data_IF_378988175732
#
_entry.id   IF_378988175732
#
_cell.length_a   1.000
_cell.length_b   1.000
_cell.length_c   1.000
_cell.angle_alpha   90.00
_cell.angle_beta   90.00
_cell.angle_gamma   90.00
#
_symmetry.space_group_name_H-M   'P 1'
#
loop_
_entity.id
_entity.type
_entity.pdbx_description
1 polymer ?
#
# COMPACT_ATOMS: atom_id res chain seq x y z
N UNK A 1 30.56 2.60 19.78
CA UNK A 1 28.79 3.04 19.55
C UNK A 1 27.59 1.88 18.96
N UNK A 2 26.67 1.64 19.74
CA UNK A 2 25.93 0.56 18.88
C UNK A 2 25.86 0.52 18.02
N UNK A 3 25.70 -0.45 16.84
CA UNK A 3 24.85 -0.17 15.56
C UNK A 3 23.76 -0.17 15.86
N UNK A 4 22.96 0.69 15.04
CA UNK A 4 21.59 0.96 14.70
C UNK A 4 21.14 0.59 13.42
N UNK A 5 20.10 -0.23 13.64
CA UNK A 5 19.15 -0.81 12.34
C UNK A 5 18.09 0.09 12.04
N UNK A 6 17.81 0.58 10.96
CA UNK A 6 16.61 1.47 10.15
C UNK A 6 15.81 0.27 10.15
N UNK A 7 14.49 -0.21 10.27
CA UNK A 7 13.49 -1.05 9.07
C UNK A 7 12.66 -0.10 9.03
N UNK A 8 12.05 -0.50 7.75
CA UNK A 8 11.10 -0.22 7.12
C UNK A 8 9.80 -1.11 6.97
N UNK A 9 8.82 -1.14 7.53
CA UNK A 9 7.59 -2.39 7.74
C UNK A 9 6.71 -1.55 7.29
N UNK A 10 5.81 -2.56 6.00
CA UNK A 10 4.23 -1.99 5.65
C UNK A 10 3.35 -3.02 6.03
N UNK A 11 2.22 -2.52 6.69
CA UNK A 11 1.30 -4.00 6.84
C UNK A 11 0.02 -3.18 6.23
N UNK A 12 -0.77 -3.93 5.52
CA UNK A 12 -1.78 -3.95 4.55
C UNK A 12 -2.93 -4.30 5.42
N UNK A 13 -4.00 -3.98 5.18
CA UNK A 13 -4.98 -4.48 5.93
C UNK A 13 -6.19 -4.21 4.94
N UNK A 14 -7.02 -5.13 4.31
CA UNK A 14 -8.50 -4.91 3.73
C UNK A 14 -9.76 -5.28 4.72
N UNK A 15 -10.62 -5.18 4.16
CA UNK A 15 -12.09 -5.16 4.73
C UNK A 15 -12.94 -5.23 3.96
N UNK A 16 -13.67 -6.63 3.64
CA UNK A 16 -14.86 -6.30 2.71
C UNK A 16 -15.97 -6.64 4.12
N UNK A 17 -16.90 -5.89 3.72
CA UNK A 17 -18.16 -5.44 4.68
C UNK A 17 -19.54 -6.05 3.28
N UNK A 18 -19.87 -6.98 3.64
CA UNK A 18 -21.00 -8.02 3.43
C UNK A 18 -22.38 -7.31 3.55
N UNK A 19 -22.86 -7.32 2.75
CA UNK A 19 -24.61 -6.79 2.74
C UNK A 19 -25.35 -8.01 3.71
N UNK A 20 -24.74 -8.81 3.70
CA UNK A 20 -25.49 -9.79 5.12
C UNK A 20 -24.53 -9.55 6.78
N UNK A 21 -24.36 -8.50 6.78
CA UNK A 21 -23.72 -8.07 7.56
C UNK A 21 -22.02 -8.48 7.83
N UNK A 22 -21.73 -9.59 7.34
CA UNK A 22 -20.71 -10.19 8.08
C UNK A 22 -19.00 -9.25 7.17
N UNK A 23 -18.03 -9.49 7.84
CA UNK A 23 -17.24 -8.81 7.48
C UNK A 23 -15.64 -9.82 7.08
N UNK A 24 -15.17 -9.69 6.13
CA UNK A 24 -13.49 -10.64 5.53
C UNK A 24 -12.66 -9.12 5.83
N UNK A 25 -11.55 -9.84 7.07
CA UNK A 25 -10.61 -9.03 7.05
C UNK A 25 -9.44 -9.65 7.31
N UNK A 26 -8.13 -9.11 6.89
CA UNK A 26 -7.33 -9.77 6.20
C UNK A 26 -6.21 -8.95 6.12
N UNK A 27 -5.14 -9.15 6.61
CA UNK A 27 -4.00 -8.73 6.48
C UNK A 27 -2.37 -9.26 6.35
N UNK A 28 -1.95 -8.22 5.71
CA UNK A 28 -0.31 -8.99 5.18
C UNK A 28 0.97 -8.12 5.57
N UNK A 29 2.16 -8.85 5.46
CA UNK A 29 3.33 -7.81 5.46
C UNK A 29 3.76 -7.58 3.92
N UNK A 30 4.09 -6.20 3.71
CA UNK A 30 4.65 -6.22 2.35
C UNK A 30 6.11 -6.12 1.92
N UNK A 31 6.37 -6.07 0.76
CA UNK A 31 8.20 -5.89 0.08
C UNK A 31 7.42 -4.44 -0.15
N UNK A 32 8.54 -3.61 0.57
CA UNK A 32 8.98 -2.25 -0.07
C UNK A 32 10.33 -2.98 -1.34
N UNK A 33 9.72 -1.97 -2.56
CA UNK A 33 10.69 -1.94 -3.68
C UNK A 33 11.50 -1.21 -3.66
N UNK A 34 12.72 -1.65 -4.22
CA UNK A 34 13.97 -0.78 -4.29
C UNK A 34 13.78 0.54 -4.79
N UNK A 35 12.94 1.19 -5.58
CA UNK A 35 12.47 2.54 -5.93
C UNK A 35 11.80 3.00 -4.58
N UNK A 36 11.11 2.53 -3.88
CA UNK A 36 10.46 3.03 -2.96
C UNK A 36 11.61 3.21 -1.53
N UNK A 37 12.74 3.05 -1.44
CA UNK A 37 13.55 3.17 -0.89
C UNK A 37 14.36 4.06 -1.45
N UNK A 38 14.87 4.06 -2.55
CA UNK A 38 15.25 5.41 -3.32
C UNK A 38 14.19 6.55 -2.89
N UNK A 39 13.37 6.53 -3.59
CA UNK A 39 12.66 7.37 -2.85
C UNK A 39 12.70 8.65 -1.86
N UNK A 40 12.30 7.51 -0.27
CA UNK A 40 12.80 7.60 1.11
C UNK A 40 13.69 8.31 0.92
N UNK A 41 14.98 7.83 0.17
CA UNK A 41 16.67 8.17 0.35
C UNK A 41 16.45 9.97 -0.34
N UNK A 42 15.78 9.93 -0.96
CA UNK A 42 15.32 11.03 -1.95
C UNK A 42 14.98 12.06 -1.35
N UNK A 43 13.99 12.07 -0.56
CA UNK A 43 12.86 13.12 -0.11
C UNK A 43 14.17 13.44 1.46
N UNK A 44 15.00 12.70 2.06
CA UNK A 44 15.47 13.00 3.02
C UNK A 44 16.45 13.98 2.11
N UNK A 45 17.36 13.54 1.12
CA UNK A 45 18.45 14.69 0.52
C UNK A 45 17.77 15.75 -0.08
N UNK A 46 16.20 16.01 0.14
CA UNK A 46 15.79 17.24 -0.02
C UNK A 46 15.62 17.64 -1.64
N UNK A 47 15.45 16.56 -2.48
CA UNK A 47 15.68 16.46 -3.62
C UNK A 47 14.18 16.83 -4.58
N UNK A 48 14.08 17.92 -5.00
CA UNK A 48 13.13 19.14 -5.47
C UNK A 48 12.00 18.47 -5.86
N UNK A 49 12.22 17.36 -6.39
CA UNK A 49 11.34 16.75 -7.49
C UNK A 49 10.73 15.29 -6.85
N UNK A 50 10.53 15.24 -5.85
CA UNK A 50 9.91 13.59 -4.95
C UNK A 50 8.29 14.13 -5.11
N UNK A 51 7.97 13.02 -5.77
CA UNK A 51 6.30 13.18 -5.85
C UNK A 51 6.23 12.21 -4.64
N UNK A 52 4.81 12.59 -3.73
CA UNK A 52 4.46 12.25 -2.52
C UNK A 52 3.88 10.67 -3.19
N UNK A 53 3.84 9.74 -2.09
CA UNK A 53 3.22 8.45 -2.24
C UNK A 53 1.48 8.97 -1.57
N UNK A 54 0.57 8.87 -2.57
CA UNK A 54 -0.63 9.30 -2.36
C UNK A 54 -1.13 8.36 -3.24
N UNK A 55 -1.25 7.60 -4.16
CA UNK A 55 -2.41 6.39 -5.16
C UNK A 55 -2.38 5.19 -4.43
N UNK A 56 -3.05 4.65 -4.35
CA UNK A 56 -3.46 3.41 -3.97
C UNK A 56 -3.84 2.60 -5.45
N UNK A 57 -3.45 0.78 -5.61
CA UNK A 57 -3.48 0.67 -6.54
C UNK A 57 -3.76 -0.69 -6.31
N UNK A 58 -5.26 -1.66 -7.03
CA UNK A 58 -5.48 -3.22 -6.81
C UNK A 58 -5.07 -3.48 -8.03
N UNK A 59 -5.12 -5.00 -8.63
CA UNK A 59 -4.78 -5.79 -9.44
C UNK A 59 -4.92 -7.28 -8.85
N UNK A 60 -5.17 -8.46 -10.32
CA UNK A 60 -4.72 -10.01 -10.06
C UNK A 60 -3.69 -10.23 -10.69
N UNK A 61 -2.39 -9.97 -10.21
CA UNK A 61 -1.25 -10.30 -10.25
C UNK A 61 -1.02 -11.54 -9.18
N UNK A 62 -0.24 -12.44 -9.38
CA UNK A 62 0.15 -13.76 -8.93
C UNK A 62 1.14 -14.11 -8.67
N UNK A 63 2.01 -13.09 -9.60
CA UNK A 63 4.08 -13.92 -9.47
C UNK A 63 3.98 -12.47 -8.12
N UNK A 64 4.92 -13.81 -7.47
CA UNK A 64 5.58 -12.78 -5.80
C UNK A 64 5.94 -11.39 -5.89
N UNK A 65 6.05 -11.00 -5.20
CA UNK A 65 6.50 -9.75 -5.28
C UNK A 65 8.06 -9.72 -5.21
N UNK A 66 8.65 -9.06 -5.77
CA UNK A 66 10.29 -8.70 -5.96
C UNK A 66 10.76 -7.04 -5.81
N UNK A 67 11.92 -7.20 -5.29
CA UNK A 67 12.60 -5.65 -5.07
C UNK A 67 12.83 -4.75 -6.33
N UNK A 68 12.41 -5.34 -7.57
CA UNK A 68 12.82 -4.67 -8.84
C UNK A 68 11.46 -4.47 -9.61
N UNK A 69 10.57 -4.58 -8.99
CA UNK A 69 8.89 -4.50 -9.35
C UNK A 69 8.93 -2.86 -9.29
N UNK A 70 8.47 -2.28 -10.72
CA UNK A 70 8.28 -1.19 -10.89
C UNK A 70 6.26 -0.32 -11.07
N UNK A 71 6.03 -1.98 -11.25
CA UNK A 71 4.66 -1.83 -10.99
C UNK A 71 3.97 -3.12 -10.42
N UNK A 72 2.50 -3.10 -10.56
CA UNK A 72 1.43 -4.50 -10.51
C UNK A 72 1.73 -5.51 -12.03
N UNK A 73 1.50 -6.54 -11.82
CA UNK A 73 2.09 -7.48 -12.99
C UNK A 73 0.56 -7.16 -13.62
N UNK A 74 -0.74 -7.13 -12.92
CA UNK A 74 -2.05 -7.04 -13.96
C UNK A 74 -3.12 -5.97 -13.40
N UNK A 75 -2.35 -4.67 -13.10
CA UNK A 75 -3.05 -3.53 -12.67
C UNK A 75 -4.73 -3.06 -13.05
N UNK A 76 -5.67 -3.31 -12.12
CA UNK A 76 -7.02 -3.01 -12.35
C UNK A 76 -7.16 -2.34 -11.87
N UNK A 77 -6.99 -0.91 -11.27
CA UNK A 77 -7.36 0.28 -10.72
C UNK A 77 -6.52 0.86 -9.92
N UNK A 78 -6.59 1.81 -9.89
CA UNK A 78 -5.09 2.92 -8.80
C UNK A 78 -6.03 3.93 -9.09
N UNK A 79 -6.55 4.68 -7.41
CA UNK A 79 -7.13 6.07 -6.94
C UNK A 79 -5.92 6.53 -5.62
N UNK A 80 -6.43 7.98 -5.97
CA UNK A 80 -6.16 8.84 -4.36
C UNK A 80 -6.61 8.04 -3.16
N UNK A 81 -5.61 8.32 -2.90
CA UNK A 81 -5.66 7.44 -1.10
C UNK A 81 -6.00 9.13 -0.19
N UNK A 82 -6.35 8.91 1.05
CA UNK A 82 -6.17 9.81 2.41
C UNK A 82 -5.44 9.48 2.72
N UNK A 83 -4.36 10.29 2.74
CA UNK A 83 -2.55 10.19 3.48
C UNK A 83 -2.76 10.71 4.49
N UNK A 84 -2.60 10.01 5.99
CA UNK A 84 -2.25 10.65 7.47
C UNK A 84 -1.03 10.52 7.89
N UNK A 85 -0.35 11.64 8.33
CA UNK A 85 1.14 11.01 9.31
C UNK A 85 0.63 10.79 10.57
N UNK A 86 0.71 9.80 11.40
CA UNK A 86 -0.41 9.19 12.59
C UNK A 86 0.99 9.89 13.74
N UNK A 87 0.16 10.79 14.72
CA UNK A 87 0.63 10.99 15.80
C UNK A 87 0.88 10.18 17.08
N UNK A 88 1.10 10.44 18.43
CA UNK A 88 1.39 10.15 19.25
C UNK A 88 -0.21 9.06 19.92
N UNK A 89 -0.35 7.81 20.38
CA UNK A 89 1.50 6.84 20.56
C UNK A 89 1.91 6.27 18.81
N UNK A 90 1.56 6.70 18.12
CA UNK A 90 1.75 5.82 16.60
C UNK A 90 2.86 6.81 15.88
N UNK A 91 3.37 7.43 16.75
CA UNK A 91 4.63 8.19 15.64
C UNK A 91 5.14 7.32 14.89
N UNK A 92 6.00 8.08 13.64
CA UNK A 92 6.47 7.48 12.75
C UNK A 92 6.08 6.28 11.89
N UNK A 93 4.33 6.77 11.61
CA UNK A 93 3.87 6.38 10.95
C UNK A 93 3.41 6.82 9.75
N UNK A 94 3.09 6.14 8.64
CA UNK A 94 2.08 7.05 7.85
C UNK A 94 0.67 5.89 6.83
N UNK A 95 -0.24 6.43 7.19
CA UNK A 95 -1.16 5.69 6.95
C UNK A 95 -1.78 6.42 5.60
N UNK A 96 -1.93 4.95 4.95
CA UNK A 96 -3.36 5.42 3.55
C UNK A 96 -4.16 4.57 3.89
N UNK A 97 -5.13 5.52 3.46
CA UNK A 97 -6.53 5.08 3.27
C UNK A 97 -7.57 4.90 2.21
N UNK A 98 -8.02 3.84 1.75
CA UNK A 98 -9.10 3.97 0.51
C UNK A 98 -10.40 3.47 1.03
N UNK A 99 -11.39 4.07 1.18
CA UNK A 99 -12.72 3.33 1.25
C UNK A 99 -13.67 3.41 -0.05
N UNK A 100 -14.40 2.19 -0.63
CA UNK A 100 -15.09 2.06 -1.59
C UNK A 100 -16.13 1.53 -1.51
N UNK A 101 -17.55 2.48 -1.79
CA UNK A 101 -18.91 2.76 -1.12
C UNK A 101 -19.48 1.29 -2.47
N UNK A 102 -20.76 0.93 -2.07
CA UNK A 102 -21.25 -0.09 -3.07
C UNK A 102 -21.21 -0.55 -4.39
N UNK A 103 -20.90 -1.42 -4.88
CA UNK A 103 -20.61 -0.89 -6.10
C UNK A 103 -19.67 -0.07 -7.16
N UNK A 104 -18.47 0.52 -6.22
CA UNK A 104 -17.59 1.40 -6.73
C UNK A 104 -16.64 0.60 -7.00
N UNK A 105 -16.58 -0.47 -6.65
CA UNK A 105 -15.28 -1.49 -7.47
C UNK A 105 -15.74 -3.23 -6.83
N UNK A 106 -15.95 -3.77 -8.31
CA UNK A 106 -16.04 -4.81 -8.31
C UNK A 106 -15.25 -6.01 -9.08
N UNK A 107 -14.61 -7.25 -8.34
CA UNK A 107 -13.97 -8.34 -8.85
C UNK A 107 -13.26 -8.78 -7.89
N UNK A 108 -12.03 -9.35 -8.25
CA UNK A 108 -11.42 -10.14 -7.66
C UNK A 108 -10.09 -10.23 -7.75
N UNK A 109 -9.47 -9.64 -6.60
CA UNK A 109 -8.33 -8.60 -6.57
C UNK A 109 -7.20 -9.93 -5.82
N UNK A 110 -5.73 -9.58 -6.32
CA UNK A 110 -4.61 -10.44 -5.61
C UNK A 110 -3.44 -9.73 -5.54
N UNK A 111 -3.64 -8.46 -6.15
CA UNK A 111 -2.66 -7.46 -5.45
C UNK A 111 -2.50 -6.32 -5.37
N UNK A 112 -1.81 -5.40 -4.59
CA UNK A 112 -2.23 -3.93 -4.22
C UNK A 112 -0.71 -3.40 -4.03
N UNK A 113 -0.31 -2.21 -4.44
CA UNK A 113 0.82 -1.39 -4.23
C UNK A 113 0.51 0.03 -4.27
N UNK A 114 1.34 0.91 -3.51
CA UNK A 114 1.22 2.18 -3.06
C UNK A 114 2.05 3.07 -4.58
N UNK A 115 1.81 4.25 -5.05
CA UNK A 115 2.31 4.71 -5.95
C UNK A 115 2.11 6.14 -5.97
N UNK A 116 3.39 7.17 -6.55
CA UNK A 116 3.86 8.25 -6.82
C UNK A 116 2.54 9.20 -7.46
N UNK A 117 2.01 8.51 -8.65
CA UNK A 117 1.51 9.15 -9.37
C UNK A 117 -0.14 8.42 -9.80
N UNK A 118 -0.87 9.55 -10.70
CA UNK A 118 -2.33 8.70 -10.36
C UNK A 118 -2.70 7.82 -11.42
N UNK A 119 -1.59 7.73 -12.69
CA UNK A 119 -1.73 7.20 -14.08
C UNK A 119 -1.00 5.99 -14.02
N UNK A 120 -1.50 4.99 -14.43
CA UNK A 120 -0.98 3.32 -15.01
C UNK A 120 0.38 3.48 -15.64
N UNK A 121 1.37 3.04 -15.14
CA UNK A 121 2.78 3.51 -15.92
C UNK A 121 3.57 4.58 -15.81
N UNK A 122 2.97 5.28 -14.99
CA UNK A 122 3.58 6.56 -14.58
C UNK A 122 4.03 6.56 -12.71
N UNK A 123 5.15 6.99 -12.33
CA UNK A 123 5.42 7.29 -10.91
C UNK A 123 6.04 6.32 -10.61
N UNK A 124 6.68 6.41 -9.37
CA UNK A 124 7.28 4.65 -8.29
C UNK A 124 6.34 4.26 -7.79
N UNK A 125 6.84 3.11 -8.12
CA UNK A 125 5.66 1.82 -7.27
C UNK A 125 6.55 1.80 -5.69
N UNK A 126 6.05 2.25 -4.62
CA UNK A 126 6.79 2.38 -3.34
C UNK A 126 7.01 0.70 -2.70
N UNK A 127 5.78 0.16 -3.16
CA UNK A 127 5.94 -1.05 -2.13
C UNK A 127 5.11 -2.31 -3.04
N UNK A 128 4.91 -3.15 -2.95
CA UNK A 128 4.07 -4.35 -3.65
C UNK A 128 3.72 -5.61 -2.32
N UNK A 129 2.34 -5.81 -2.08
CA UNK A 129 1.85 -7.11 -1.53
C UNK A 129 1.25 -7.79 -3.15
N UNK A 130 1.42 -9.57 -2.83
CA UNK A 130 0.59 -10.37 -3.34
C UNK A 130 0.02 -11.26 -2.26
N UNK A 131 -1.51 -11.52 -2.49
CA UNK A 131 -2.44 -11.96 -1.38
C UNK A 131 -3.04 -12.94 -2.07
N UNK A 132 -3.66 -13.78 -0.79
CA UNK A 132 -5.35 -14.58 -1.19
C UNK A 132 -6.26 -13.91 -2.39
N UNK A 133 -6.63 -14.43 -3.19
CA UNK A 133 -7.44 -13.61 -4.02
C UNK A 133 -8.84 -13.15 -3.04
N UNK A 134 -9.22 -11.85 -3.34
CA UNK A 134 -10.41 -11.24 -2.43
C UNK A 134 -11.44 -10.54 -3.14
N UNK A 135 -12.86 -11.59 -3.34
CA UNK A 135 -13.77 -11.26 -4.17
C UNK A 135 -14.81 -10.34 -3.67
N UNK A 136 -14.78 -9.14 -4.29
CA UNK A 136 -15.88 -7.53 -3.95
C UNK A 136 -17.12 -7.92 -4.80
N UNK A 137 -18.00 -7.67 -4.36
CA UNK A 137 -19.63 -7.86 -5.07
C UNK A 137 -19.67 -6.78 -5.49
N UNK A 138 -20.96 -6.37 -6.43
CA UNK A 138 -21.74 -5.12 -6.48
C UNK A 138 -22.20 -4.75 -4.57
N UNK A 139 -22.38 -5.39 -4.23
CA UNK A 139 -22.79 -4.93 -2.79
C UNK A 139 -22.52 -4.75 -1.71
N UNK A 140 -20.93 -4.83 -2.02
CA UNK A 140 -20.11 -4.59 -0.99
C UNK A 140 -19.20 -3.25 -0.84
N UNK A 141 -19.24 -3.12 0.68
CA UNK A 141 -18.23 -1.83 0.47
C UNK A 141 -16.80 -2.80 0.75
N UNK A 142 -16.19 -1.92 0.28
CA UNK A 142 -14.25 -2.71 0.25
C UNK A 142 -13.48 -0.98 0.67
N UNK A 143 -12.75 -1.45 1.94
CA UNK A 143 -11.85 -0.45 2.27
C UNK A 143 -10.48 -1.17 2.47
N UNK A 144 -9.41 -0.67 2.13
CA UNK A 144 -7.99 -0.59 2.81
C UNK A 144 -7.08 0.30 3.01
N UNK A 145 -6.57 -0.15 4.19
CA UNK A 145 -5.25 0.55 5.18
C UNK A 145 -3.88 0.12 5.16
N UNK A 146 -2.83 1.15 4.36
CA UNK A 146 -1.89 0.83 4.58
C UNK A 146 -1.16 1.58 5.46
N UNK A 147 -0.23 1.05 6.61
CA UNK A 147 0.45 1.79 7.65
C UNK A 147 1.87 1.21 7.13
N UNK A 148 2.91 2.20 6.86
CA UNK A 148 4.08 2.47 6.39
C UNK A 148 4.71 2.79 7.65
N UNK A 149 5.57 2.18 8.84
CA UNK A 149 6.23 2.18 9.90
C UNK A 149 7.78 2.33 9.64
N UNK A 150 8.37 3.50 10.85
CA UNK A 150 9.69 3.33 10.50
C UNK A 150 10.40 2.95 11.95
N UNK A 151 11.07 1.88 11.68
CA UNK A 151 11.50 1.57 13.54
C UNK A 151 13.09 1.80 13.63
N UNK A 152 13.72 2.17 14.72
CA UNK A 152 15.13 2.12 15.16
C UNK A 152 15.09 0.70 16.00
N UNK A 153 15.78 -0.36 15.38
CA UNK A 153 15.51 -1.66 16.01
C UNK A 153 16.90 -1.47 16.18
N UNK A 154 16.67 -1.87 17.88
CA UNK A 154 18.25 -1.36 18.79
C UNK A 154 18.72 -3.00 18.92
N UNK A 155 20.04 -3.61 18.45
CA UNK A 155 20.69 -4.63 19.02
C UNK A 155 21.00 -4.93 20.60
#
# INVERSE_FOLDING_TARGET
MKEQHLEVRGTWTMKVHRKDGSCLEVSFKNLITKLGLDLMASTLAGVPIVSNVLYLALGTGLTAPTEADTALEAESLRELSTVTTLIAPDENKVQFHKLWAEGEVVGTFTEAGLFTAATVGEGIMFNRNVFTAVPVTVTDTFEVTWVVEFLNVGV
#
